data_IF_950735457092
#
_entry.id   IF_950735457092
#
_cell.length_a   1.000
_cell.length_b   1.000
_cell.length_c   1.000
_cell.angle_alpha   90.00
_cell.angle_beta   90.00
_cell.angle_gamma   90.00
#
_symmetry.space_group_name_H-M   'P 1'
#
loop_
_entity.id
_entity.type
_entity.pdbx_description
1 polymer ?
#
# COMPACT_ATOMS: atom_id res chain seq x y z
N UNK A 1 7.81 8.51 -23.90
CA UNK A 1 6.70 8.30 -22.83
C UNK A 1 6.99 9.52 -21.87
N UNK A 2 6.24 10.08 -21.13
CA UNK A 2 6.47 11.08 -19.52
C UNK A 2 6.43 10.19 -18.61
N UNK A 3 6.82 10.96 -17.61
CA UNK A 3 6.64 9.96 -16.22
C UNK A 3 6.36 11.19 -15.16
N UNK A 4 5.49 11.89 -15.25
CA UNK A 4 4.89 12.84 -13.95
C UNK A 4 5.06 12.14 -12.53
N UNK A 5 5.77 12.82 -12.13
CA UNK A 5 6.28 12.53 -10.64
C UNK A 5 6.04 13.87 -10.19
N UNK A 6 4.93 13.21 -8.27
CA UNK A 6 4.81 13.97 -7.54
C UNK A 6 6.24 14.91 -6.82
N UNK A 7 6.04 16.20 -6.83
CA UNK A 7 7.02 16.62 -5.91
C UNK A 7 6.52 16.49 -4.75
N UNK A 8 7.35 16.19 -3.76
CA UNK A 8 7.78 15.99 -2.54
C UNK A 8 8.80 17.22 -1.72
N UNK A 9 7.66 18.11 -0.45
CA UNK A 9 8.58 19.39 0.04
C UNK A 9 9.45 18.20 0.74
N UNK A 10 10.68 18.99 0.94
CA UNK A 10 11.62 18.69 1.95
C UNK A 10 11.05 18.46 3.66
N UNK A 11 11.24 17.65 4.33
CA UNK A 11 10.61 17.41 5.38
C UNK A 11 9.11 16.18 5.43
N UNK A 12 8.75 16.07 3.94
CA UNK A 12 7.56 15.35 4.14
C UNK A 12 8.63 13.63 4.07
N UNK A 13 7.65 12.34 4.81
CA UNK A 13 8.21 11.19 4.83
C UNK A 13 8.04 10.52 2.87
N UNK A 14 7.99 11.58 2.66
CA UNK A 14 7.64 10.98 1.08
C UNK A 14 8.84 11.48 0.04
N UNK A 15 9.30 12.62 0.68
CA UNK A 15 10.45 13.30 -0.12
C UNK A 15 11.51 12.20 -0.57
N UNK A 16 12.12 11.35 -0.25
CA UNK A 16 13.28 10.77 -1.05
C UNK A 16 12.42 9.81 -1.72
N UNK A 17 11.51 9.38 -1.39
CA UNK A 17 10.84 8.33 -2.24
C UNK A 17 10.86 8.62 -3.85
N UNK A 18 9.91 10.12 -3.37
CA UNK A 18 9.78 10.71 -4.89
C UNK A 18 10.22 10.95 -5.82
N UNK A 19 11.54 11.58 -5.01
CA UNK A 19 13.15 11.73 -6.02
C UNK A 19 13.75 10.85 -6.10
N UNK A 20 13.86 9.56 -5.52
CA UNK A 20 14.51 8.37 -6.30
C UNK A 20 13.44 7.63 -7.74
N UNK A 21 11.88 7.99 -7.49
CA UNK A 21 11.40 7.40 -8.66
C UNK A 21 11.76 8.58 -9.99
N UNK A 22 11.74 9.59 -9.11
CA UNK A 22 12.01 10.48 -10.94
C UNK A 22 13.28 9.99 -11.57
N UNK A 23 14.45 10.05 -10.51
CA UNK A 23 15.37 9.65 -10.83
C UNK A 23 16.04 8.00 -11.58
N UNK A 24 14.98 7.31 -11.22
CA UNK A 24 14.75 5.58 -12.06
C UNK A 24 13.86 5.83 -13.63
N UNK A 25 13.54 6.52 -13.24
CA UNK A 25 12.58 7.02 -15.01
C UNK A 25 13.62 7.78 -15.62
N UNK A 26 13.92 8.49 -14.96
CA UNK A 26 14.90 9.74 -15.83
C UNK A 26 15.89 8.12 -16.62
N UNK A 27 17.08 7.56 -15.87
CA UNK A 27 17.74 6.85 -15.53
C UNK A 27 17.14 5.64 -17.15
N UNK A 28 15.94 5.22 -17.05
CA UNK A 28 15.27 4.46 -18.02
C UNK A 28 14.83 5.24 -19.14
N UNK A 29 15.36 6.16 -19.38
CA UNK A 29 14.77 7.24 -20.58
C UNK A 29 13.85 7.93 -20.91
N UNK A 30 12.62 7.65 -19.84
CA UNK A 30 11.70 8.76 -19.66
C UNK A 30 11.81 10.29 -19.94
N UNK A 31 11.03 10.71 -20.51
CA UNK A 31 11.12 12.72 -19.97
C UNK A 31 10.34 12.79 -18.59
N UNK A 32 11.24 13.08 -17.71
CA UNK A 32 10.32 13.26 -16.39
C UNK A 32 10.02 14.57 -16.14
N UNK A 33 8.51 14.74 -15.51
CA UNK A 33 7.70 16.03 -15.56
C UNK A 33 7.54 16.20 -14.13
N UNK A 34 7.87 16.79 -13.10
CA UNK A 34 7.70 17.05 -11.66
C UNK A 34 6.29 18.43 -11.58
N UNK A 35 5.28 17.93 -11.03
CA UNK A 35 4.07 18.65 -10.31
C UNK A 35 3.62 18.57 -8.97
N UNK A 36 3.27 19.55 -8.73
CA UNK A 36 2.29 19.13 -6.91
C UNK A 36 1.02 19.03 -7.27
N UNK A 37 -0.01 19.02 -6.29
CA UNK A 37 -1.07 18.47 -5.89
C UNK A 37 -1.94 19.53 -6.73
N UNK A 38 -1.82 20.59 -6.71
CA UNK A 38 -2.74 22.13 -7.14
C UNK A 38 -2.82 21.98 -8.89
N UNK A 39 -1.34 21.11 -9.11
CA UNK A 39 -1.37 21.60 -10.33
C UNK A 39 -1.90 20.86 -11.27
N UNK A 40 -2.10 19.39 -10.51
CA UNK A 40 -2.82 17.85 -11.00
C UNK A 40 -4.13 18.59 -10.97
N UNK A 41 -5.06 19.28 -10.07
CA UNK A 41 -6.72 19.21 -9.39
C UNK A 41 -6.80 20.75 -10.52
N UNK A 42 -6.13 21.29 -11.07
CA UNK A 42 -6.11 22.32 -12.09
C UNK A 42 -6.27 21.96 -13.91
N UNK A 43 -5.64 20.41 -13.79
CA UNK A 43 -5.47 19.58 -14.88
C UNK A 43 -4.37 19.48 -16.15
N UNK A 44 -3.03 19.77 -15.37
CA UNK A 44 -1.56 19.72 -16.08
C UNK A 44 -1.43 18.48 -16.85
N UNK A 45 -1.80 17.53 -15.82
CA UNK A 45 -1.55 16.36 -16.79
C UNK A 45 -3.33 15.46 -17.86
N UNK A 46 -4.19 16.46 -18.27
CA UNK A 46 -5.38 16.00 -18.58
C UNK A 46 -5.27 15.47 -19.71
N UNK A 47 -4.35 16.29 -20.68
CA UNK A 47 -4.25 16.26 -21.89
C UNK A 47 -3.06 14.65 -21.84
N UNK A 48 -2.39 14.09 -21.29
CA UNK A 48 -1.62 12.99 -21.42
C UNK A 48 -2.11 11.99 -20.78
N UNK A 49 -2.81 12.29 -19.79
CA UNK A 49 -4.38 11.07 -19.52
C UNK A 49 -5.02 10.76 -19.93
N UNK A 50 -6.11 11.83 -21.13
CA UNK A 50 -6.76 11.75 -21.90
C UNK A 50 -5.92 11.25 -23.40
N UNK A 51 -5.47 11.78 -24.11
CA UNK A 51 -4.93 11.56 -25.42
C UNK A 51 -3.64 10.84 -25.56
N UNK A 52 -3.06 10.47 -24.52
CA UNK A 52 -1.69 9.35 -24.73
C UNK A 52 -1.47 8.71 -23.47
N UNK A 53 -2.75 8.09 -22.88
CA UNK A 53 -2.64 6.98 -22.08
C UNK A 53 -1.28 6.24 -21.81
N UNK A 54 -1.40 5.56 -22.91
CA UNK A 54 -0.15 4.49 -22.82
C UNK A 54 1.45 5.28 -22.98
N UNK A 55 1.69 6.87 -23.12
CA UNK A 55 2.75 6.97 -23.38
C UNK A 55 3.31 8.19 -21.34
N UNK A 56 1.97 8.11 -21.10
CA UNK A 56 1.67 8.69 -19.61
C UNK A 56 1.71 7.78 -18.34
N UNK A 57 2.87 8.05 -17.57
CA UNK A 57 2.96 7.28 -16.57
C UNK A 57 2.81 8.69 -15.21
N UNK A 58 2.22 8.26 -13.71
CA UNK A 58 1.95 8.67 -13.02
C UNK A 58 2.33 7.85 -11.55
N UNK A 59 3.32 8.90 -10.69
CA UNK A 59 3.76 8.22 -9.93
C UNK A 59 3.53 8.94 -8.99
N UNK A 60 3.23 9.03 -7.68
CA UNK A 60 3.02 9.80 -6.16
C UNK A 60 2.40 9.13 -5.00
N UNK A 61 1.97 10.05 -3.76
CA UNK A 61 1.17 9.54 -3.08
C UNK A 61 -0.47 9.02 -3.26
N UNK A 62 -0.93 8.45 -2.38
CA UNK A 62 -2.03 7.53 -2.42
C UNK A 62 -3.42 8.21 -3.22
N UNK A 63 -3.33 9.75 -2.28
CA UNK A 63 -4.29 11.03 -3.07
C UNK A 63 -3.71 11.24 -4.55
N UNK A 64 -2.69 11.45 -4.77
CA UNK A 64 -2.37 11.61 -6.04
C UNK A 64 -2.54 10.92 -7.35
N UNK A 65 -2.50 9.42 -7.43
CA UNK A 65 -2.71 9.03 -7.98
C UNK A 65 -3.98 8.38 -7.80
N UNK A 66 -4.90 8.46 -7.20
CA UNK A 66 -6.17 8.29 -7.15
C UNK A 66 -6.98 9.45 -8.24
N UNK A 67 -6.26 10.75 -7.82
CA UNK A 67 -7.18 11.86 -8.41
C UNK A 67 -6.52 11.63 -10.18
N UNK A 68 -5.30 11.58 -10.25
CA UNK A 68 -5.12 11.07 -11.67
C UNK A 68 -5.95 9.74 -11.97
N UNK A 69 -6.43 9.04 -11.66
CA UNK A 69 -7.17 7.98 -12.09
C UNK A 69 -8.46 8.90 -12.44
N UNK A 70 -9.17 9.61 -11.54
CA UNK A 70 -10.19 9.90 -11.38
C UNK A 70 -10.38 11.00 -13.00
N UNK A 71 -9.64 11.63 -12.79
CA UNK A 71 -9.37 12.48 -14.34
C UNK A 71 -9.17 11.82 -15.63
N UNK A 72 -8.59 10.45 -15.53
CA UNK A 72 -7.88 10.08 -16.68
C UNK A 72 -9.53 9.27 -16.61
N UNK A 73 -10.42 9.23 -16.16
CA UNK A 73 -11.92 8.44 -16.43
C UNK A 73 -11.67 7.12 -15.89
N UNK A 74 -10.89 6.77 -15.16
CA UNK A 74 -10.85 5.26 -14.84
C UNK A 74 -11.26 4.97 -13.17
N UNK A 75 -11.42 3.56 -13.52
CA UNK A 75 -11.72 3.32 -11.66
C UNK A 75 -10.53 3.32 -10.91
N UNK A 76 -11.70 3.80 -9.77
CA UNK A 76 -10.21 3.69 -8.72
C UNK A 76 -10.09 1.67 -8.15
N UNK A 77 -8.85 1.18 -8.14
CA UNK A 77 -8.47 -0.07 -7.62
C UNK A 77 -9.13 -0.13 -6.13
N UNK A 78 -9.71 -1.63 -6.10
CA UNK A 78 -10.13 -2.19 -4.73
C UNK A 78 -9.08 -1.99 -4.01
N UNK A 79 -9.95 -1.70 -2.38
CA UNK A 79 -8.79 -2.11 -1.53
C UNK A 79 -7.86 -3.31 -1.57
N UNK A 80 -7.13 -3.24 -1.33
CA UNK A 80 -6.14 -4.78 -1.20
C UNK A 80 -5.87 -5.33 0.54
N UNK A 81 -6.15 -4.24 1.11
CA UNK A 81 -5.22 -4.62 2.92
C UNK A 81 -5.54 -5.83 3.23
N UNK A 82 -6.44 -6.56 3.24
CA UNK A 82 -6.94 -7.98 3.34
C UNK A 82 -7.90 -8.54 2.64
N UNK A 83 -6.91 -9.38 1.68
CA UNK A 83 -8.12 -10.15 0.50
C UNK A 83 -8.42 -11.42 1.22
N UNK A 84 -9.43 -11.84 1.06
CA UNK A 84 -10.47 -12.75 1.34
C UNK A 84 -9.52 -14.52 1.23
N UNK A 85 -9.05 -14.05 -0.71
CA UNK A 85 -8.06 -15.27 -0.60
C UNK A 85 -6.84 -15.55 0.51
N UNK A 86 -6.29 -14.95 0.93
CA UNK A 86 -5.56 -14.86 2.29
C UNK A 86 -5.80 -14.78 3.69
N UNK A 87 -7.48 -15.07 3.27
CA UNK A 87 -7.64 -15.64 4.53
C UNK A 87 -6.65 -16.42 5.87
N UNK A 88 -6.10 -17.56 5.29
CA UNK A 88 -5.86 -18.73 6.06
C UNK A 88 -4.54 -18.48 6.55
N UNK A 89 -4.14 -17.42 5.94
CA UNK A 89 -2.35 -16.71 6.09
C UNK A 89 -2.85 -15.13 7.49
N UNK A 90 -3.69 -14.66 7.78
CA UNK A 90 -3.88 -13.57 8.51
C UNK A 90 -4.06 -13.91 9.66
N UNK A 91 -4.52 -15.16 10.27
CA UNK A 91 -4.00 -15.47 11.48
C UNK A 91 -5.11 -14.69 12.74
N UNK A 92 -6.16 -13.99 12.21
CA UNK A 92 -7.06 -13.11 13.03
C UNK A 92 -8.10 -12.98 12.63
N UNK A 93 -8.61 -12.44 13.12
CA UNK A 93 -10.32 -11.78 12.75
C UNK A 93 -10.43 -10.71 12.23
N UNK A 94 -10.67 -10.33 11.16
CA UNK A 94 -11.02 -8.94 10.82
C UNK A 94 -12.89 -8.61 10.60
N UNK A 95 -13.21 -7.27 10.87
CA UNK A 95 -14.48 -7.10 10.14
C UNK A 95 -14.80 -5.43 9.98
N UNK A 96 -15.68 -5.07 9.34
CA UNK A 96 -15.96 -3.73 9.08
C UNK A 96 -17.09 -3.04 10.41
N UNK A 97 -16.91 -2.37 10.48
CA UNK A 97 -17.37 -1.35 11.48
C UNK A 97 -17.49 -0.20 11.71
N UNK A 98 -18.04 0.70 12.10
CA UNK A 98 -18.08 2.56 12.95
C UNK A 98 -16.76 2.84 14.00
N UNK A 99 -16.43 3.64 14.10
CA UNK A 99 -15.96 4.45 15.21
C UNK A 99 -16.84 4.99 16.62
N UNK A 100 -18.13 4.59 15.95
CA UNK A 100 -18.29 5.11 17.72
C UNK A 100 -18.89 3.22 18.09
N UNK A 101 -19.14 2.03 17.25
CA UNK A 101 -19.31 1.04 17.49
C UNK A 101 -18.66 0.86 18.59
N UNK A 102 -16.79 0.95 17.91
CA UNK A 102 -15.40 0.66 18.82
C UNK A 102 -15.58 1.39 19.95
N UNK A 103 -16.08 2.91 20.17
CA UNK A 103 -15.96 3.69 21.49
C UNK A 103 -17.29 2.70 22.28
N UNK A 104 -18.46 2.40 22.04
CA UNK A 104 -19.23 1.56 22.65
C UNK A 104 -18.66 0.32 23.32
N UNK A 105 -17.99 -0.32 22.38
CA UNK A 105 -17.41 -1.53 23.34
C UNK A 105 -16.66 -1.24 23.83
N UNK A 106 -15.28 -0.20 23.78
CA UNK A 106 -14.47 -0.06 24.65
C UNK A 106 -14.70 0.21 26.19
N UNK A 107 -16.25 1.13 26.37
CA UNK A 107 -16.47 1.66 27.65
C UNK A 107 -17.56 0.52 28.13
N UNK A 108 -18.06 -0.62 27.39
CA UNK A 108 -19.07 -1.78 27.87
C UNK A 108 -18.24 -3.09 28.10
N UNK A 109 -17.32 -3.57 27.31
CA UNK A 109 -17.11 -4.71 27.25
C UNK A 109 -15.48 -4.50 26.94
N UNK A 110 -14.78 -4.40 27.89
CA UNK A 110 -12.89 -4.69 28.02
C UNK A 110 -12.19 -6.10 27.71
N UNK A 111 -13.47 -6.85 27.59
CA UNK A 111 -12.88 -8.39 27.21
C UNK A 111 -12.53 -8.79 26.14
N UNK A 112 -12.78 -7.76 25.31
CA UNK A 112 -12.53 -7.97 23.74
C UNK A 112 -11.69 -7.04 23.08
N UNK A 113 -10.68 -6.69 24.05
CA UNK A 113 -9.95 -5.75 24.17
C UNK A 113 -8.60 -6.93 24.18
N UNK A 114 -7.16 -6.16 23.55
CA UNK A 114 -7.38 -5.45 22.60
C UNK A 114 -7.40 -5.19 21.01
N UNK A 115 -7.87 -4.48 20.11
CA UNK A 115 -7.89 -4.58 18.81
C UNK A 115 -7.20 -3.44 18.28
N UNK A 116 -7.16 -3.88 17.00
CA UNK A 116 -6.63 -2.52 15.82
C UNK A 116 -7.63 -1.94 14.98
N UNK A 117 -7.20 -0.96 15.26
CA UNK A 117 -8.52 -0.28 13.80
C UNK A 117 -7.69 0.51 13.10
N UNK A 118 -8.23 0.99 12.02
CA UNK A 118 -7.98 1.57 11.21
C UNK A 118 -9.03 2.42 9.96
N UNK A 119 -8.99 3.33 9.59
CA UNK A 119 -9.70 4.17 8.32
C UNK A 119 -10.16 3.26 6.95
N UNK A 120 -11.59 2.26 6.50
CA UNK A 120 -11.64 1.71 5.86
C UNK A 120 -11.42 2.42 4.38
N UNK A 121 -12.51 3.53 4.20
CA UNK A 121 -12.39 3.91 3.06
C UNK A 121 -12.02 5.32 2.67
N UNK A 122 -11.33 5.96 3.76
CA UNK A 122 -10.93 7.35 3.89
C UNK A 122 -9.21 7.27 4.20
N UNK A 123 -8.43 7.13 3.24
CA UNK A 123 -6.55 7.25 3.59
C UNK A 123 -6.36 7.99 4.35
N UNK A 124 -5.66 7.97 5.01
CA UNK A 124 -5.31 8.91 6.08
C UNK A 124 -5.74 9.99 6.86
N UNK A 125 -7.48 9.70 7.25
CA UNK A 125 -8.73 10.43 8.17
C UNK A 125 -7.70 10.20 9.65
N UNK A 126 -7.28 9.30 10.12
CA UNK A 126 -6.50 8.68 10.72
C UNK A 126 -4.92 7.72 10.88
N UNK A 127 -4.36 7.78 11.60
CA UNK A 127 -3.45 6.75 11.97
C UNK A 127 -4.11 5.76 12.13
N UNK A 128 -3.63 4.39 11.70
CA UNK A 128 -4.14 3.55 12.84
C UNK A 128 -3.50 2.91 13.42
N UNK A 129 -4.36 2.15 14.76
CA UNK A 129 -3.66 2.55 15.69
C UNK A 129 -4.54 1.22 16.93
N UNK A 130 -3.84 0.62 17.98
CA UNK A 130 -3.77 -0.73 18.75
C UNK A 130 -5.20 0.03 20.37
N UNK A 131 -6.03 -0.24 20.12
CA UNK A 131 -7.01 0.29 21.49
C UNK A 131 -7.10 -0.53 22.13
N UNK A 132 -6.65 -0.90 23.53
CA UNK A 132 -6.44 -1.54 24.42
C UNK A 132 -7.50 -0.96 25.86
N UNK A 133 -7.63 0.49 25.98
CA UNK A 133 -8.52 1.04 26.89
C UNK A 133 -8.56 2.28 26.00
N UNK A 134 -9.92 3.20 27.13
CA UNK A 134 -10.45 4.47 26.66
C UNK A 134 -9.71 5.90 26.57
N UNK A 135 -8.18 5.63 26.88
CA UNK A 135 -7.15 6.60 26.24
C UNK A 135 -6.91 6.26 24.85
N UNK A 136 -6.50 5.32 24.43
CA UNK A 136 -6.01 4.90 23.09
C UNK A 136 -7.32 5.69 22.07
N UNK A 137 -8.52 6.02 22.40
CA UNK A 137 -9.22 6.52 21.28
C UNK A 137 -9.14 8.36 21.21
N UNK A 138 -8.60 8.51 22.27
CA UNK A 138 -8.71 10.34 22.57
C UNK A 138 -7.95 11.30 21.25
N UNK A 139 -6.92 10.05 20.64
CA UNK A 139 -6.27 10.60 19.21
C UNK A 139 -7.77 10.53 18.12
N UNK A 140 -8.30 9.63 18.68
CA UNK A 140 -9.89 9.88 17.16
C UNK A 140 -10.66 10.75 17.55
N UNK A 141 -11.03 11.34 19.10
CA UNK A 141 -12.02 11.64 19.43
C UNK A 141 -13.18 12.75 18.91
N UNK A 142 -12.21 13.55 17.84
CA UNK A 142 -12.50 15.00 16.99
C UNK A 142 -13.41 13.74 15.73
N UNK A 143 -12.97 12.79 15.49
CA UNK A 143 -13.55 12.36 14.45
C UNK A 143 -15.13 11.90 14.23
N UNK A 144 -15.61 11.59 13.45
CA UNK A 144 -17.10 11.32 13.36
C UNK A 144 -17.39 9.91 14.12
N UNK A 145 -18.45 9.83 14.61
CA UNK A 145 -19.10 8.15 15.14
C UNK A 145 -19.16 7.20 14.14
N UNK A 146 -20.12 7.71 12.91
CA UNK A 146 -20.29 6.80 11.66
C UNK A 146 -19.23 6.75 10.54
N UNK A 147 -18.15 7.16 10.59
CA UNK A 147 -16.64 6.89 10.14
C UNK A 147 -16.44 5.59 10.03
N UNK A 148 -16.66 4.77 8.57
CA UNK A 148 -16.07 3.03 8.52
C UNK A 148 -14.77 3.30 8.90
N UNK A 149 -14.89 2.48 9.29
CA UNK A 149 -13.16 1.37 9.86
C UNK A 149 -13.33 0.00 9.87
N UNK A 150 -11.58 -0.18 9.88
CA UNK A 150 -11.30 -1.98 9.74
C UNK A 150 -11.33 -2.11 11.18
N UNK A 151 -12.09 -2.78 11.53
CA UNK A 151 -11.22 -4.24 12.89
C UNK A 151 -10.68 -5.07 12.93
N UNK A 152 -9.85 -5.57 13.46
CA UNK A 152 -9.05 -6.56 13.73
C UNK A 152 -8.45 -6.80 15.31
N UNK A 153 -8.77 -8.10 15.69
CA UNK A 153 -8.16 -8.40 16.61
C UNK A 153 -6.68 -8.19 16.52
N UNK A 154 -5.87 -7.73 17.96
CA UNK A 154 -4.90 -7.76 17.86
C UNK A 154 -3.87 -8.67 17.56
N UNK A 155 -2.87 -8.68 17.55
CA UNK A 155 -1.46 -9.82 16.68
C UNK A 155 -0.31 -9.21 17.51
N UNK A 156 0.74 -9.49 18.34
CA UNK A 156 1.66 -9.16 19.14
C UNK A 156 2.80 -9.77 17.44
N UNK A 157 3.50 -8.61 17.25
CA UNK A 157 4.08 -8.98 16.68
C UNK A 157 5.76 -8.59 16.72
N UNK A 158 6.59 -9.76 16.54
CA UNK A 158 8.07 -10.09 17.12
C UNK A 158 9.08 -9.13 16.16
N UNK A 159 8.37 -9.34 14.96
CA UNK A 159 9.68 -8.82 13.99
C UNK A 159 8.53 -8.76 12.25
N UNK A 160 8.33 -7.78 11.81
CA UNK A 160 7.72 -7.47 10.59
C UNK A 160 8.78 -7.44 9.37
N UNK A 161 8.19 -7.85 8.14
CA UNK A 161 8.61 -7.42 7.26
C UNK A 161 7.93 -7.24 5.82
N UNK A 162 8.41 -6.94 4.72
CA UNK A 162 7.72 -6.24 3.86
C UNK A 162 8.50 -7.29 2.58
N UNK A 163 7.60 -7.74 1.43
CA UNK A 163 7.77 -8.57 0.59
C UNK A 163 6.93 -7.87 -0.50
N UNK A 164 8.10 -7.40 -1.74
CA UNK A 164 7.34 -7.08 -2.93
C UNK A 164 7.61 -7.90 -4.10
N UNK A 165 6.01 -7.98 -4.41
CA UNK A 165 5.34 -9.08 -5.44
C UNK A 165 5.16 -8.23 -6.56
N UNK A 166 5.95 -8.71 -7.85
CA UNK A 166 5.67 -8.28 -8.93
C UNK A 166 5.90 -9.74 -9.91
N UNK A 167 4.36 -9.38 -11.05
CA UNK A 167 4.51 -10.70 -11.76
C UNK A 167 4.28 -11.87 -10.91
N UNK A 168 3.36 -12.46 -10.41
CA UNK A 168 3.41 -13.10 -9.31
C UNK A 168 4.53 -14.31 -8.37
N UNK A 169 5.97 -13.01 -8.37
CA UNK A 169 6.99 -13.61 -7.69
C UNK A 169 7.30 -12.85 -6.47
N UNK A 170 7.53 -13.16 -5.48
CA UNK A 170 8.46 -12.31 -4.30
C UNK A 170 9.77 -12.09 -5.24
N UNK A 171 10.33 -10.21 -5.17
CA UNK A 171 11.42 -9.87 -5.76
C UNK A 171 12.10 -9.55 -4.94
N UNK A 172 11.20 -9.16 -3.19
CA UNK A 172 12.62 -8.55 -2.54
C UNK A 172 11.51 -8.96 -1.33
N UNK A 173 12.40 -8.89 -0.40
CA UNK A 173 11.91 -9.09 1.60
C UNK A 173 12.82 -8.49 2.35
N UNK A 174 12.19 -7.40 3.33
CA UNK A 174 12.79 -6.42 3.91
C UNK A 174 12.51 -6.30 5.21
N UNK A 175 13.46 -6.04 6.08
CA UNK A 175 13.54 -6.00 7.58
C UNK A 175 12.01 -4.66 7.76
N UNK A 176 11.27 -4.59 8.13
CA UNK A 176 10.41 -3.07 8.60
C UNK A 176 10.76 -2.83 9.91
N UNK A 177 10.37 -3.62 10.94
CA UNK A 177 10.42 -3.41 12.28
C UNK A 177 10.69 -4.65 13.26
N UNK A 178 10.77 -4.44 14.57
CA UNK A 178 11.67 -5.63 15.47
C UNK A 178 12.65 -6.17 15.33
N UNK A 179 12.66 -7.73 15.55
CA UNK A 179 13.85 -8.06 15.49
C UNK A 179 14.33 -8.97 13.97
N UNK A 180 15.31 -8.23 13.64
CA UNK A 180 15.92 -8.51 12.37
C UNK A 180 16.06 -10.09 12.07
N UNK A 181 16.50 -10.76 12.83
CA UNK A 181 16.54 -12.37 12.83
C UNK A 181 16.06 -13.16 13.01
N UNK A 182 14.58 -12.72 13.25
CA UNK A 182 13.50 -13.45 12.85
C UNK A 182 12.56 -13.21 12.00
N UNK A 183 13.27 -14.22 10.85
CA UNK A 183 12.53 -14.28 9.71
C UNK A 183 11.62 -14.99 9.29
N UNK A 184 10.51 -14.44 8.34
CA UNK A 184 8.92 -15.16 7.82
C UNK A 184 9.41 -16.74 7.01
N UNK A 185 8.33 -17.74 7.53
CA UNK A 185 8.69 -18.81 7.11
C UNK A 185 8.11 -18.57 5.83
N UNK A 186 9.19 -19.59 4.81
CA UNK A 186 9.63 -19.30 2.81
C UNK A 186 8.53 -20.17 2.54
N UNK A 187 8.53 -20.89 2.88
CA UNK A 187 6.86 -22.16 2.37
C UNK A 187 5.61 -21.67 2.59
N UNK A 188 5.54 -20.95 4.04
CA UNK A 188 4.47 -20.14 4.10
C UNK A 188 4.20 -19.16 3.44
N UNK A 189 5.47 -18.27 3.05
CA UNK A 189 5.18 -16.78 1.98
C UNK A 189 4.27 -17.19 0.41
N UNK A 190 5.57 -18.73 0.14
CA UNK A 190 4.93 -19.08 -1.32
C UNK A 190 3.66 -19.44 -1.45
N UNK A 191 3.48 -20.51 -0.33
CA UNK A 191 1.70 -20.62 -0.18
C UNK A 191 0.50 -19.81 -0.47
N UNK A 192 1.25 -18.42 0.59
CA UNK A 192 0.12 -17.40 0.46
C UNK A 192 0.40 -16.94 -1.06
N UNK A 193 1.61 -16.50 -1.61
CA UNK A 193 1.84 -16.02 -2.63
C UNK A 193 0.70 -17.12 -4.25
N UNK A 194 1.23 -18.43 -4.04
CA UNK A 194 0.52 -19.11 -5.16
C UNK A 194 -1.18 -19.28 -5.23
N UNK A 195 -1.77 -18.78 -4.28
CA UNK A 195 -3.16 -18.88 -3.71
C UNK A 195 -3.25 -17.47 -4.32
N UNK A 196 -3.06 -16.17 -4.25
CA UNK A 196 -3.28 -14.88 -4.64
C UNK A 196 -3.67 -14.88 -5.90
N UNK A 197 -4.41 -15.23 -6.21
CA UNK A 197 -5.24 -15.09 -8.09
C UNK A 197 -5.34 -13.87 -8.18
N UNK A 198 -6.25 -13.34 -7.70
CA UNK A 198 -6.75 -11.84 -8.33
C UNK A 198 -5.27 -10.55 -7.70
N UNK A 199 -4.14 -10.75 -7.35
CA UNK A 199 -3.39 -9.95 -6.95
C UNK A 199 -3.28 -8.74 -8.33
N UNK A 200 -2.23 -7.84 -7.83
CA UNK A 200 -1.86 -6.37 -8.75
C UNK A 200 -1.09 -7.21 -9.65
N UNK A 201 -0.67 -6.74 -10.55
CA UNK A 201 0.68 -7.21 -11.44
C UNK A 201 2.45 -6.79 -10.63
N UNK A 202 2.08 -5.89 -9.81
CA UNK A 202 2.71 -5.33 -8.37
C UNK A 202 2.13 -5.02 -6.87
N UNK A 203 2.63 -5.43 -6.03
CA UNK A 203 1.90 -5.19 -4.91
C UNK A 203 3.09 -5.19 -3.87
N UNK A 204 3.02 -5.04 -2.43
CA UNK A 204 3.79 -5.13 -1.06
C UNK A 204 2.75 -6.06 -0.57
N UNK A 205 3.57 -7.18 0.16
CA UNK A 205 2.62 -7.89 1.06
C UNK A 205 3.71 -7.63 2.63
N UNK A 206 2.97 -7.10 3.76
CA UNK A 206 3.86 -6.82 4.78
C UNK A 206 3.34 -8.41 6.09
N UNK A 207 4.62 -8.39 6.38
CA UNK A 207 4.50 -10.23 7.43
C UNK A 207 4.58 -9.99 8.41
N UNK A 208 3.56 -10.54 9.29
CA UNK A 208 4.63 -10.66 11.00
C UNK A 208 5.21 -11.52 11.38
N UNK A 209 6.21 -12.00 12.10
CA UNK A 209 5.91 -13.25 13.05
C UNK A 209 5.68 -12.53 14.44
N UNK A 210 4.97 -14.02 14.69
CA UNK A 210 4.56 -13.80 16.38
C UNK A 210 5.91 -14.35 17.33
N UNK A 211 5.29 -13.94 18.56
CA UNK A 211 6.50 -14.81 19.59
C UNK A 211 6.81 -16.08 19.57
N UNK A 212 5.58 -17.20 19.24
CA UNK A 212 5.36 -18.13 19.19
C UNK A 212 5.64 -18.76 18.19
N UNK A 213 6.52 -17.63 17.10
CA UNK A 213 7.56 -18.41 15.85
C UNK A 213 6.17 -18.13 14.64
N UNK A 214 5.14 -18.10 14.68
CA UNK A 214 4.03 -17.87 13.53
C UNK A 214 4.09 -16.82 12.89
N UNK A 215 4.61 -17.37 11.20
CA UNK A 215 4.31 -16.26 10.18
C UNK A 215 3.03 -15.71 9.73
N UNK A 216 2.47 -14.58 9.93
CA UNK A 216 0.96 -14.27 9.92
C UNK A 216 1.06 -12.58 8.49
N UNK A 217 -0.14 -12.93 7.79
CA UNK A 217 -0.02 -11.28 7.07
C UNK A 217 -0.47 -10.22 8.00
N UNK A 218 0.52 -9.04 7.48
CA UNK A 218 -0.04 -7.77 8.40
C UNK A 218 -0.95 -7.01 7.45
N UNK A 219 -0.61 -6.92 6.01
CA UNK A 219 -1.46 -6.10 5.33
C UNK A 219 -0.97 -6.79 3.91
N UNK A 220 -1.83 -6.37 2.51
CA UNK A 220 -1.11 -6.03 1.57
C UNK A 220 -1.36 -4.40 0.73
N UNK A 221 -0.72 -3.89 0.55
CA UNK A 221 -0.23 -2.35 0.06
C UNK A 221 -0.21 -2.50 -1.45
N UNK A 222 -0.80 -1.65 -2.22
CA UNK A 222 -0.58 -0.95 -3.74
C UNK A 222 0.98 -0.33 -4.06
N UNK A 223 1.21 -1.27 -4.96
CA UNK A 223 2.58 -0.61 -5.66
C UNK A 223 2.64 0.42 -5.87
N UNK A 224 1.46 1.17 -6.51
CA UNK A 224 1.41 2.92 -7.25
C UNK A 224 2.17 3.35 -6.13
N UNK A 225 1.70 3.37 -4.86
CA UNK A 225 2.33 4.33 -3.67
C UNK A 225 3.42 3.67 -2.51
N UNK A 226 3.75 2.49 -2.98
CA UNK A 226 4.48 1.74 -1.69
C UNK A 226 6.05 2.27 -1.97
N UNK A 227 6.24 2.81 -0.66
CA UNK A 227 7.36 2.78 -0.13
C UNK A 227 8.60 1.71 -0.83
N UNK A 228 10.01 1.84 -1.67
CA UNK A 228 10.79 1.08 -2.03
C UNK A 228 10.85 -0.06 -0.76
N UNK A 229 11.68 0.17 -0.09
CA UNK A 229 12.31 -0.99 1.27
C UNK A 229 13.21 -1.91 0.57
N UNK A 230 14.02 -0.96 -0.16
CA UNK A 230 14.97 -2.23 -0.40
C UNK A 230 14.76 -2.63 -1.73
N UNK A 231 14.16 -2.94 -2.25
CA UNK A 231 13.75 -2.96 -3.79
C UNK A 231 14.83 -2.01 -4.56
N UNK A 232 15.66 -2.74 -6.12
CA UNK A 232 16.35 -1.74 -6.44
C UNK A 232 15.57 -0.64 -7.60
N UNK A 233 15.96 0.31 -7.34
CA UNK A 233 15.79 1.68 -7.86
C UNK A 233 14.66 1.57 -9.04
N UNK A 234 15.65 0.72 -9.99
CA UNK A 234 15.05 0.68 -11.33
C UNK A 234 14.01 -0.32 -11.48
N UNK A 235 13.57 -1.65 -10.71
CA UNK A 235 13.33 -2.62 -10.84
C UNK A 235 11.68 -1.63 -9.78
N UNK A 236 11.56 -1.08 -8.90
CA UNK A 236 10.59 -0.39 -8.02
C UNK A 236 9.85 0.80 -9.08
N UNK A 237 10.70 1.21 -9.93
CA UNK A 237 10.09 1.96 -10.88
C UNK A 237 9.16 0.99 -11.82
N UNK A 238 9.90 -0.24 -11.96
CA UNK A 238 9.32 -0.71 -12.98
C UNK A 238 7.60 -1.10 -12.54
N UNK A 239 8.19 -1.93 -10.92
CA UNK A 239 6.70 -2.38 -10.33
C UNK A 239 5.90 -0.89 -10.67
N UNK A 240 5.73 0.10 -10.43
CA UNK A 240 5.37 1.86 -10.34
C UNK A 240 4.50 1.45 -11.86
N UNK A 241 5.52 1.48 -12.69
CA UNK A 241 4.68 1.93 -13.91
C UNK A 241 3.78 0.54 -14.36
N UNK A 242 4.28 -0.92 -14.32
CA UNK A 242 2.86 -1.69 -14.56
C UNK A 242 2.22 -1.89 -13.79
N UNK A 243 1.85 -1.02 -12.56
CA UNK A 243 1.01 -1.42 -11.72
C UNK A 243 -0.55 0.27 -12.58
N UNK A 244 0.50 1.03 -12.61
CA UNK A 244 -0.34 2.16 -13.54
C UNK A 244 -0.84 1.59 -14.50
N UNK A 245 -0.36 1.13 -15.71
CA UNK A 245 -0.53 0.92 -17.16
C UNK A 245 -1.95 -0.39 -16.64
N UNK A 246 -2.02 -1.60 -15.54
CA UNK A 246 -2.88 -1.64 -15.28
C UNK A 246 -4.23 -1.45 -14.78
N UNK A 247 -3.73 -0.19 -13.83
CA UNK A 247 -5.23 0.50 -13.50
C UNK A 247 -5.54 1.46 -14.37
N UNK A 248 -4.87 1.84 -15.69
CA UNK A 248 -5.34 2.25 -16.78
C UNK A 248 -6.19 1.60 -17.84
N UNK A 249 -6.00 0.51 -17.56
CA UNK A 249 -6.47 -0.91 -18.59
C UNK A 249 -5.52 -0.93 -19.69
N UNK A 250 -4.42 -0.91 -19.87
CA UNK A 250 -3.34 -1.09 -20.76
C UNK A 250 -2.64 -2.76 -20.64
N UNK A 251 -2.31 -2.87 -21.37
CA UNK A 251 -1.63 -3.96 -21.51
C UNK A 251 -0.45 -4.12 -20.55
N UNK A 252 0.45 -4.87 -19.85
CA UNK A 252 1.50 -4.93 -19.84
C UNK A 252 2.50 -4.78 -20.71
N UNK A 253 3.82 -4.21 -20.60
CA UNK A 253 5.02 -3.76 -22.12
C UNK A 253 6.11 -4.30 -21.52
N UNK A 254 6.03 -5.37 -20.73
CA UNK A 254 6.80 -6.39 -20.72
C UNK A 254 8.33 -5.90 -20.26
N UNK A 255 8.15 -4.83 -19.35
CA UNK A 255 9.26 -4.08 -19.05
C UNK A 255 9.74 -4.86 -17.71
N UNK A 256 10.84 -4.88 -17.36
CA UNK A 256 11.86 -5.51 -15.95
C UNK A 256 11.54 -6.95 -16.27
N UNK A 257 11.19 -7.63 -17.45
CA UNK A 257 11.40 -9.16 -17.03
C UNK A 257 12.58 -9.86 -17.12
N UNK A 258 13.59 -8.34 -18.05
CA UNK A 258 15.35 -9.40 -17.36
C UNK A 258 15.44 -9.36 -15.93
N UNK A 259 15.00 -8.58 -14.74
CA UNK A 259 15.13 -8.82 -13.82
C UNK A 259 14.67 -10.66 -13.06
N UNK A 260 14.15 -11.23 -13.72
CA UNK A 260 13.79 -12.11 -13.54
C UNK A 260 14.95 -13.67 -13.86
N UNK A 261 16.03 -13.18 -14.22
CA UNK A 261 17.40 -14.10 -14.81
C UNK A 261 19.05 -13.41 -14.17
#
# INVERSE_FOLDING_TARGET
>A
MRAYIQEGHEGDPNYMSLNRTAHAFWERGYEVVRFNYPQLDEGFLDRGLLKFPDETIVAGGVSTVREALVRAGRPLPPMLDLPDELAPWIGRRWWESTLGEVRALVNNRSDQLPLHIKPFNRHKLFKGGVIREFRDLIASNAIESDVPILVQEYVDFVSEWRASVFRGRIVNVAHYLGDPLRFPDVEVMQAAQDAFDNQPIACGIDWGITSTGQTLIVEVNDSFALGNYGVRDQLHSVMIETRWREMMGLPDNGIGERYFW
#
